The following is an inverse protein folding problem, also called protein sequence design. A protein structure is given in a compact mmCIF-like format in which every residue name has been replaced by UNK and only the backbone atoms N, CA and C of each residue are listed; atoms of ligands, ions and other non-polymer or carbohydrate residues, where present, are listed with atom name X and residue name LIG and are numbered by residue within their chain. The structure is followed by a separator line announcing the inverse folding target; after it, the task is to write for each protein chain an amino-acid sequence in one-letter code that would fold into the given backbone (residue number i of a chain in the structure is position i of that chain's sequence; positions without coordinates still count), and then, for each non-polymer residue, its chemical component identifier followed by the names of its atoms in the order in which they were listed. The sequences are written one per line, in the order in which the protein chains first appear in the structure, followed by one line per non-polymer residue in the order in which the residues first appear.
data_IF_755121723207
#
_entry.id   IF_755121723207
#
_cell.length_a   1.000
_cell.length_b   1.000
_cell.length_c   1.000
_cell.angle_alpha   90.00
_cell.angle_beta   90.00
_cell.angle_gamma   90.00
#
_symmetry.space_group_name_H-M   'P 1'
#
loop_
_entity.id
_entity.type
_entity.pdbx_description
1 polymer ?
#
# COMPACT_ATOMS: atom_id res chain seq x y z
N UNK A 1 23.38 5.34 -21.12
CA UNK A 1 24.18 5.14 -22.40
C UNK A 1 23.84 6.54 -23.24
N UNK A 2 22.62 6.59 -23.24
CA UNK A 2 22.52 8.07 -24.51
C UNK A 2 21.66 9.10 -24.21
N UNK A 3 21.82 8.86 -22.52
CA UNK A 3 21.29 10.12 -21.63
C UNK A 3 20.02 10.76 -21.90
N UNK A 4 18.98 9.19 -22.92
CA UNK A 4 17.64 10.03 -22.65
C UNK A 4 16.89 10.38 -21.59
N UNK A 5 15.90 11.15 -21.98
CA UNK A 5 14.72 11.37 -20.26
C UNK A 5 14.84 9.83 -20.11
N UNK A 6 14.00 10.14 -18.40
CA UNK A 6 13.90 8.93 -17.82
C UNK A 6 12.27 9.26 -17.37
N UNK A 7 11.77 7.61 -17.23
CA UNK A 7 10.14 8.36 -16.21
C UNK A 7 10.67 8.18 -14.50
N UNK A 8 9.83 8.85 -14.08
CA UNK A 8 10.11 8.46 -12.15
C UNK A 8 8.94 7.86 -12.62
N UNK A 9 8.94 6.64 -11.18
CA UNK A 9 8.09 5.84 -11.22
C UNK A 9 6.58 6.19 -9.94
N UNK A 10 5.96 6.38 -10.71
CA UNK A 10 4.64 7.12 -9.76
C UNK A 10 3.50 6.36 -9.92
N UNK A 11 3.28 5.91 -10.78
CA UNK A 11 1.77 5.12 -10.77
C UNK A 11 1.74 4.01 -10.19
N UNK A 12 2.41 3.14 -9.69
CA UNK A 12 2.29 1.78 -9.17
C UNK A 12 1.96 1.62 -7.63
N UNK A 13 3.13 1.85 -6.87
CA UNK A 13 3.95 2.04 -5.82
C UNK A 13 3.93 3.62 -5.13
N UNK A 14 3.85 4.57 -5.36
CA UNK A 14 4.79 5.62 -4.69
C UNK A 14 4.10 5.90 -4.11
N UNK A 15 2.71 6.38 -3.40
CA UNK A 15 2.23 7.04 -2.52
C UNK A 15 2.14 6.12 -1.09
N UNK A 16 2.00 4.87 -1.53
CA UNK A 16 2.15 3.69 -0.28
C UNK A 16 3.81 3.64 -0.25
N UNK A 17 4.25 3.69 -1.04
CA UNK A 17 5.72 3.37 -0.75
C UNK A 17 6.59 4.99 0.18
N UNK A 18 6.28 5.87 0.23
CA UNK A 18 6.47 7.01 0.60
C UNK A 18 5.52 7.25 2.04
N UNK A 19 4.80 6.77 2.41
CA UNK A 19 3.94 6.68 3.58
C UNK A 19 4.45 5.79 3.94
N UNK A 20 4.77 4.71 3.41
CA UNK A 20 5.51 3.29 4.81
C UNK A 20 6.91 4.21 4.81
N UNK A 21 7.96 4.56 4.44
CA UNK A 21 9.10 4.81 4.24
C UNK A 21 9.31 6.31 5.40
N UNK A 22 8.24 6.92 5.08
CA UNK A 22 8.14 8.35 5.92
C UNK A 22 7.78 7.48 7.75
N UNK A 23 7.21 6.45 7.99
CA UNK A 23 6.45 6.15 9.20
C UNK A 23 7.43 5.25 9.60
N UNK A 24 7.63 4.10 8.89
CA UNK A 24 9.08 2.99 9.84
C UNK A 24 10.31 3.29 9.30
N UNK A 25 10.94 3.78 7.99
CA UNK A 25 12.12 3.49 7.43
C UNK A 25 11.88 2.32 6.82
N UNK A 26 10.39 1.71 6.16
CA UNK A 26 10.46 0.65 5.89
C UNK A 26 9.32 0.38 5.07
N UNK A 27 9.43 -0.45 3.93
CA UNK A 27 8.33 -0.94 3.04
C UNK A 27 7.08 -1.83 3.49
N UNK A 28 8.16 -2.78 4.50
CA UNK A 28 7.31 -4.19 5.08
C UNK A 28 8.59 -4.34 6.42
N UNK A 29 7.39 -5.02 7.25
CA UNK A 29 7.91 -5.04 8.34
C UNK A 29 8.10 -6.48 8.59
N UNK A 30 7.05 -7.26 8.29
CA UNK A 30 6.86 -8.54 8.80
C UNK A 30 7.12 -9.01 7.00
N UNK A 31 7.01 -10.57 7.00
CA UNK A 31 7.29 -11.26 5.98
C UNK A 31 6.64 -12.54 5.68
N UNK A 32 6.15 -13.26 4.73
CA UNK A 32 5.26 -13.53 3.81
C UNK A 32 5.04 -15.24 5.08
N UNK A 33 6.36 -15.27 4.92
CA UNK A 33 6.70 -16.84 5.71
C UNK A 33 6.61 -16.75 7.08
N UNK A 34 6.01 -16.05 7.48
CA UNK A 34 5.83 -15.33 8.81
C UNK A 34 4.46 -15.87 9.19
N UNK A 35 3.61 -15.85 8.63
CA UNK A 35 1.58 -15.54 8.37
C UNK A 35 1.31 -17.44 9.05
N UNK A 36 2.13 -18.44 8.74
CA UNK A 36 1.88 -19.62 9.09
C UNK A 36 1.88 -19.56 10.55
N UNK A 37 2.24 -18.74 11.20
CA UNK A 37 2.63 -18.94 12.92
C UNK A 37 1.50 -17.74 13.45
N UNK A 38 0.70 -16.92 12.98
CA UNK A 38 -0.14 -16.07 13.22
C UNK A 38 -1.60 -16.46 14.14
N UNK A 39 -2.31 -15.80 14.39
CA UNK A 39 -3.71 -16.35 15.09
C UNK A 39 -5.07 -15.79 14.50
N UNK A 40 -4.12 -14.10 13.95
CA UNK A 40 -5.37 -13.40 12.93
C UNK A 40 -4.65 -12.87 11.85
N UNK A 41 -4.89 -13.01 10.50
CA UNK A 41 -4.71 -12.56 9.34
C UNK A 41 -5.30 -11.60 8.86
N UNK A 42 -5.08 -10.64 8.87
CA UNK A 42 -5.87 -9.30 7.43
C UNK A 42 -5.23 -9.50 6.15
N UNK A 43 -6.24 -9.57 5.37
CA UNK A 43 -6.35 -9.75 3.79
C UNK A 43 -6.44 -8.29 3.62
N UNK A 44 -5.77 -6.88 3.23
CA UNK A 44 -6.13 -5.54 3.59
C UNK A 44 -6.09 -5.17 1.62
N UNK A 45 -7.24 -5.22 1.47
CA UNK A 45 -7.76 -4.43 -0.33
C UNK A 45 -6.44 -5.71 -1.05
N UNK A 46 -6.42 -6.70 -0.96
CA UNK A 46 -5.67 -7.41 -1.61
C UNK A 46 -6.33 -9.10 -2.22
N UNK A 47 -6.51 -9.72 -3.63
CA UNK A 47 -6.96 -10.44 -4.17
C UNK A 47 -6.21 -11.53 -4.58
N UNK A 48 -5.67 -12.05 -3.50
CA UNK A 48 -4.22 -12.94 -3.72
C UNK A 48 -4.54 -14.07 -4.43
N UNK A 49 -6.12 -14.90 -4.03
CA UNK A 49 -6.08 -16.39 -5.51
C UNK A 49 -6.21 -15.41 -6.44
N UNK A 50 -5.63 -14.44 -7.05
CA UNK A 50 -6.02 -13.96 -8.03
C UNK A 50 -4.42 -13.39 -8.74
N UNK A 51 -3.93 -12.85 -7.96
CA UNK A 51 -2.80 -11.66 -8.00
C UNK A 51 -1.47 -12.07 -7.56
N UNK A 52 -1.57 -13.37 -6.11
CA UNK A 52 -0.61 -13.20 -5.25
C UNK A 52 -0.49 -14.89 -4.61
N UNK A 53 -0.91 -15.59 -5.82
CA UNK A 53 -0.96 -17.16 -5.47
C UNK A 53 0.36 -17.52 -4.89
N UNK A 54 1.05 -17.50 -4.86
CA UNK A 54 2.33 -17.56 -4.08
C UNK A 54 2.15 -17.42 -2.65
N UNK A 55 1.75 -16.70 -2.20
CA UNK A 55 1.34 -15.90 -0.61
C UNK A 55 0.28 -16.87 -0.16
N UNK A 56 -0.51 -17.69 -0.97
CA UNK A 56 -1.91 -18.66 -0.81
C UNK A 56 -0.88 -19.78 0.20
N UNK A 57 0.00 -20.64 0.02
CA UNK A 57 -0.26 -21.65 1.09
C UNK A 57 0.29 -21.64 2.48
N UNK A 58 0.46 -20.02 2.73
CA UNK A 58 1.08 -19.55 3.75
C UNK A 58 0.06 -19.30 4.43
N UNK A 59 -0.93 -19.03 4.11
CA UNK A 59 -2.34 -18.52 4.71
C UNK A 59 -2.93 -19.56 5.04
N UNK A 60 -2.91 -20.53 3.85
CA UNK A 60 -3.96 -22.07 4.08
C UNK A 60 -3.53 -22.62 4.81
N UNK A 61 -2.07 -22.64 5.18
CA UNK A 61 -1.64 -23.26 6.62
C UNK A 61 -1.32 -22.55 7.77
N UNK A 62 -1.61 -21.00 7.91
CA UNK A 62 -2.28 -20.10 8.99
C UNK A 62 -3.15 -21.32 9.06
N UNK A 63 -4.69 -20.93 8.06
CA UNK A 63 -6.04 -21.58 8.38
C UNK A 63 -6.25 -22.90 9.16
N UNK A 64 -5.16 -23.49 8.46
CA UNK A 64 -4.91 -25.42 9.12
C UNK A 64 -4.58 -25.23 10.27
N UNK A 65 -3.88 -24.23 11.03
CA UNK A 65 -3.12 -24.04 12.18
C UNK A 65 -4.01 -23.32 13.35
N UNK A 66 -5.37 -22.84 12.65
CA UNK A 66 -6.56 -22.68 13.52
C UNK A 66 -6.61 -20.77 13.41
N UNK A 67 -5.81 -19.83 12.56
CA UNK A 67 -5.90 -18.59 12.67
C UNK A 67 -7.49 -18.41 12.33
N UNK A 68 -7.90 -17.22 12.17
CA UNK A 68 -8.70 -16.20 11.99
C UNK A 68 -8.08 -15.47 10.79
N UNK A 69 -9.14 -15.69 9.37
CA UNK A 69 -8.38 -14.69 8.06
C UNK A 69 -10.09 -13.99 8.34
N UNK A 70 -9.27 -12.53 7.67
CA UNK A 70 -9.91 -11.80 7.39
C UNK A 70 -10.09 -11.09 5.98
N UNK A 71 -10.68 -10.92 5.34
CA UNK A 71 -11.22 -10.17 4.04
C UNK A 71 -11.49 -8.22 4.41
N UNK A 72 -10.36 -7.32 3.89
CA UNK A 72 -10.66 -6.20 3.78
C UNK A 72 -11.09 -5.66 3.04
N UNK A 73 -12.49 -5.68 1.71
CA UNK A 73 -11.84 -5.38 0.74
C UNK A 73 -13.33 -4.69 0.35
N UNK A 74 -13.99 -3.71 -0.69
CA UNK A 74 -14.89 -3.23 -1.26
C UNK A 74 -15.65 -4.02 -2.03
N UNK A 75 -15.20 -5.29 -2.61
CA UNK A 75 -15.82 -6.23 -3.59
C UNK A 75 -15.53 -7.47 -3.09
N UNK A 76 -16.54 -8.79 -3.53
CA UNK A 76 -16.60 -9.88 -3.22
C UNK A 76 -15.70 -10.31 -4.44
N UNK A 77 -14.45 -11.25 -3.85
CA UNK A 77 -13.74 -11.71 -4.56
C UNK A 77 -13.53 -13.38 -4.20
N UNK A 78 -12.71 -13.89 -5.01
CA UNK A 78 -12.02 -15.08 -4.63
C UNK A 78 -11.28 -15.27 -3.64
N UNK A 79 -10.66 -14.52 -3.29
CA UNK A 79 -9.74 -14.08 -1.69
C UNK A 79 -11.23 -13.80 -0.55
N UNK A 80 -11.54 -13.21 -0.71
CA UNK A 80 -12.90 -12.67 -0.02
C UNK A 80 -13.93 -13.67 0.10
N UNK A 81 -14.30 -14.63 -0.58
CA UNK A 81 -14.86 -15.88 -0.29
C UNK A 81 -13.92 -17.12 0.51
N UNK A 82 -12.65 -17.14 0.28
CA UNK A 82 -11.45 -18.19 0.85
C UNK A 82 -12.07 -17.44 2.58
N UNK A 83 -11.95 -16.10 3.07
CA UNK A 83 -11.97 -15.65 4.28
C UNK A 83 -12.70 -16.11 5.09
N UNK A 84 -12.51 -16.04 6.44
CA UNK A 84 -13.84 -16.34 7.10
C UNK A 84 -15.02 -15.27 7.63
N UNK A 85 -14.18 -13.66 7.45
CA UNK A 85 -14.80 -12.93 7.58
C UNK A 85 -14.63 -11.63 6.67
N UNK A 86 -15.83 -11.40 5.71
CA UNK A 86 -15.83 -10.28 4.80
C UNK A 86 -15.99 -9.19 5.55
N UNK A 87 -15.15 -7.92 5.50
CA UNK A 87 -15.94 -7.10 5.94
C UNK A 87 -15.57 -5.80 4.61
N UNK A 88 -16.59 -5.27 4.62
CA UNK A 88 -16.83 -4.26 2.97
C UNK A 88 -16.75 -2.64 3.02
N UNK A 89 -16.20 -2.20 3.32
CA UNK A 89 -16.09 -0.69 3.25
C UNK A 89 -15.89 -0.08 1.97
N UNK A 90 -16.70 1.41 2.16
CA UNK A 90 -16.61 2.05 0.70
C UNK A 90 -15.53 2.19 0.00
N UNK A 91 -14.95 2.22 -1.04
CA UNK A 91 -13.52 2.22 -1.51
C UNK A 91 -13.10 3.67 -0.93
N UNK A 92 -11.64 3.99 -0.98
CA UNK A 92 -11.22 5.28 -0.64
C UNK A 92 -11.42 5.75 1.35
N UNK A 93 -12.43 4.59 2.21
CA UNK A 93 -12.26 5.06 3.13
C UNK A 93 -11.92 4.39 4.45
N UNK A 94 -10.72 3.76 3.74
CA UNK A 94 -10.27 2.63 4.84
C UNK A 94 -9.28 3.56 6.04
N UNK A 95 -9.08 4.63 5.36
CA UNK A 95 -8.38 5.29 6.45
C UNK A 95 -8.95 5.67 7.90
N UNK A 96 -10.70 6.06 7.39
CA UNK A 96 -11.64 6.13 8.38
C UNK A 96 -11.81 4.49 9.48
N UNK A 97 -11.83 3.50 8.75
CA UNK A 97 -11.89 2.33 9.16
C UNK A 97 -10.51 1.82 10.27
N UNK A 98 -9.42 2.19 9.71
CA UNK A 98 -8.18 1.90 10.53
C UNK A 98 -8.29 2.76 12.02
N UNK A 99 -8.72 4.07 11.74
CA UNK A 99 -8.23 5.17 12.48
C UNK A 99 -9.79 4.60 13.78
N UNK A 100 -10.96 4.49 13.32
CA UNK A 100 -12.17 3.85 14.25
C UNK A 100 -11.94 2.66 14.67
N UNK A 101 -11.02 1.82 14.09
CA UNK A 101 -10.30 0.45 14.90
C UNK A 101 -9.37 0.48 15.81
N UNK A 102 -8.42 1.45 15.45
CA UNK A 102 -7.53 2.75 16.65
C UNK A 102 -7.56 2.96 17.73
N UNK A 103 -9.01 3.64 17.45
CA UNK A 103 -9.61 4.00 18.93
C UNK A 103 -10.14 3.70 19.57
N UNK A 104 -11.05 2.11 19.12
CA UNK A 104 -11.25 1.34 20.17
C UNK A 104 -9.87 0.40 20.60
N UNK A 105 -9.06 0.19 20.12
CA UNK A 105 -8.13 -0.31 20.57
C UNK A 105 -7.47 0.55 21.87
N UNK A 106 -7.38 1.96 21.66
CA UNK A 106 -6.91 2.73 22.86
C UNK A 106 -7.96 2.72 23.96
N UNK A 107 -9.28 3.27 23.26
CA UNK A 107 -10.35 3.24 24.87
C UNK A 107 -10.51 1.83 25.22
N UNK A 108 -9.95 1.02 25.36
CA UNK A 108 -9.94 -0.39 25.74
C UNK A 108 -8.89 -0.66 26.29
N UNK A 109 -7.53 -0.21 26.29
CA UNK A 109 -6.25 -0.37 26.50
C UNK A 109 -5.95 -1.50 26.03
N UNK A 110 -5.96 -1.76 24.35
CA UNK A 110 -5.58 -3.19 24.29
C UNK A 110 -4.29 -2.72 23.14
N UNK A 111 -3.64 -1.58 23.28
CA UNK A 111 -2.32 -0.83 22.66
C UNK A 111 -1.31 -1.44 23.83
N UNK A 112 -0.06 -1.64 23.19
CA UNK A 112 1.39 -1.62 24.10
C UNK A 112 1.83 -0.31 24.13
N UNK A 113 1.52 -0.11 25.26
CA UNK A 113 2.07 1.32 25.48
C UNK A 113 3.46 1.46 26.00
N UNK A 114 4.11 0.66 26.38
CA UNK A 114 5.28 0.02 26.62
C UNK A 114 6.36 -0.32 25.39
N UNK A 115 5.95 -0.49 24.59
CA UNK A 115 6.59 -0.63 23.19
C UNK A 115 6.43 0.87 21.98
N UNK A 116 5.27 1.23 22.34
CA UNK A 116 5.04 2.98 22.04
C UNK A 116 5.79 3.71 22.50
N UNK A 117 5.88 3.87 23.32
CA UNK A 117 6.60 4.71 24.23
C UNK A 117 8.67 4.29 23.85
N UNK A 118 8.75 3.24 23.83
CA UNK A 118 10.83 2.81 23.73
C UNK A 118 10.64 2.53 22.07
N UNK A 119 9.90 2.83 21.03
CA UNK A 119 9.95 2.44 19.73
C UNK A 119 9.63 2.81 19.08
N UNK A 120 8.62 4.27 19.66
CA UNK A 120 7.88 4.98 18.32
C UNK A 120 7.71 6.27 18.79
N UNK A 121 7.79 7.37 17.94
CA UNK A 121 6.85 9.22 18.41
C UNK A 121 5.87 9.50 17.97
N UNK A 122 5.49 10.54 19.14
CA UNK A 122 4.00 10.89 18.30
C UNK A 122 3.08 10.21 18.02
N UNK A 123 2.89 9.07 19.22
CA UNK A 123 1.35 8.31 19.08
C UNK A 123 0.81 8.45 19.90
N UNK A 124 1.43 9.67 21.23
CA UNK A 124 0.19 10.38 21.83
C UNK A 124 0.02 11.55 21.14
N UNK A 125 0.26 12.12 20.25
CA UNK A 125 -0.03 13.17 19.83
C UNK A 125 -1.18 12.87 18.69
N UNK A 126 -0.99 11.62 17.82
CA UNK A 126 -2.50 10.50 17.34
C UNK A 126 -3.50 10.56 18.26
N UNK A 127 -3.29 10.00 19.40
CA UNK A 127 -4.45 9.34 20.47
C UNK A 127 -5.24 11.05 20.89
N UNK A 128 -4.18 12.33 21.38
CA UNK A 128 -4.77 13.28 21.45
C UNK A 128 -5.51 14.48 20.77
N UNK A 129 -5.37 14.75 19.41
CA UNK A 129 -5.63 15.12 18.58
C UNK A 129 -6.42 14.97 17.38
N UNK A 130 -6.50 13.38 17.20
CA UNK A 130 -7.03 12.53 15.97
C UNK A 130 -8.14 11.70 16.58
N UNK A 131 -7.86 10.91 17.29
CA UNK A 131 -9.07 9.73 17.60
C UNK A 131 -10.44 9.63 17.90
N UNK A 132 -10.22 10.81 18.62
CA UNK A 132 -11.61 11.71 18.91
C UNK A 132 -12.36 11.99 17.78
N UNK A 133 -11.95 12.02 16.83
CA UNK A 133 -12.51 12.83 15.47
C UNK A 133 -12.91 11.53 14.62
N UNK A 134 -13.19 9.73 15.01
CA UNK A 134 -13.23 8.80 14.94
C UNK A 134 -14.31 8.24 15.25
N UNK A 135 -15.17 8.47 16.10
CA UNK A 135 -16.60 7.45 16.75
C UNK A 135 -16.82 7.04 16.24
N UNK A 136 -17.84 5.59 16.16
CA UNK A 136 -17.36 4.23 15.46
C UNK A 136 -18.75 4.89 15.22
N UNK A 137 -20.12 5.96 15.02
CA UNK A 137 -21.37 5.94 14.24
C UNK A 137 -20.32 6.90 13.23
N UNK A 138 -19.88 7.63 13.22
CA UNK A 138 -19.43 8.54 12.15
C UNK A 138 -18.27 7.64 11.36
N UNK A 139 -17.54 6.77 11.83
CA UNK A 139 -16.46 5.73 11.25
C UNK A 139 -17.56 5.01 10.36
N UNK A 140 -19.23 4.59 10.49
CA UNK A 140 -20.14 3.29 10.10
C UNK A 140 -20.57 4.73 8.67
N UNK A 141 -20.79 5.91 9.25
CA UNK A 141 -21.26 6.49 8.08
C UNK A 141 -20.28 7.13 6.87
N UNK A 142 -19.11 6.86 7.65
CA UNK A 142 -18.34 7.12 6.31
C UNK A 142 -17.72 6.15 5.57
N UNK A 143 -17.26 4.62 6.31
CA UNK A 143 -17.43 3.60 5.34
C UNK A 143 -18.22 2.64 5.51
N UNK A 144 -19.29 2.62 5.79
CA UNK A 144 -20.54 1.62 5.47
C UNK A 144 -20.70 0.49 5.88
N UNK A 145 -19.80 0.82 6.95
CA UNK A 145 -19.67 -1.12 7.79
C UNK A 145 -19.95 -0.77 8.85
N UNK A 146 -21.03 -1.33 9.38
CA UNK A 146 -21.69 -1.52 10.88
C UNK A 146 -20.82 -1.01 11.77
N UNK A 147 -20.78 -0.10 12.93
CA UNK A 147 -20.04 0.51 13.60
C UNK A 147 -20.16 -0.46 15.41
N UNK A 148 -20.92 -1.92 15.04
CA UNK A 148 -20.76 -2.98 16.00
C UNK A 148 -19.63 -4.41 15.32
N UNK A 149 -19.52 -4.46 13.86
CA UNK A 149 -18.96 -4.95 13.16
C UNK A 149 -16.85 -4.36 12.81
N UNK A 150 -17.04 -2.87 13.05
CA UNK A 150 -15.75 -2.32 13.50
C UNK A 150 -15.49 -2.61 15.00
N UNK A 151 -15.90 -2.57 16.01
CA UNK A 151 -15.93 -2.90 17.14
C UNK A 151 -15.47 -3.84 17.39
N UNK A 152 -16.14 -5.20 16.72
CA UNK A 152 -15.85 -6.47 17.41
C UNK A 152 -14.16 -6.50 16.01
N UNK A 153 -13.86 -6.14 15.32
CA UNK A 153 -12.80 -6.33 14.05
C UNK A 153 -11.68 -5.52 14.92
N UNK A 154 -11.81 -4.07 15.68
CA UNK A 154 -10.79 -3.62 16.49
C UNK A 154 -10.22 -4.88 17.68
N UNK A 155 -11.34 -4.87 18.58
CA UNK A 155 -11.04 -5.65 19.87
C UNK A 155 -10.64 -7.49 19.13
N UNK A 156 -10.96 -7.99 18.40
CA UNK A 156 -10.02 -9.17 17.85
C UNK A 156 -8.89 -9.00 17.67
N UNK A 157 -8.41 -8.21 16.78
CA UNK A 157 -6.87 -7.40 16.22
C UNK A 157 -6.31 -7.08 17.69
N UNK A 158 -6.70 -6.25 18.09
CA UNK A 158 -6.08 -5.37 19.14
C UNK A 158 -5.75 -6.75 20.88
N UNK A 159 -6.47 -7.35 20.73
CA UNK A 159 -6.32 -8.84 21.87
C UNK A 159 -5.43 -9.52 20.91
N UNK A 160 -5.22 -9.74 19.79
CA UNK A 160 -4.45 -11.00 19.22
C UNK A 160 -2.94 -10.25 19.13
N UNK A 161 -1.96 -10.43 19.71
CA UNK A 161 -0.49 -10.29 19.73
C UNK A 161 0.26 -10.72 18.55
N UNK A 162 -0.26 -11.82 17.95
CA UNK A 162 0.24 -12.48 16.59
C UNK A 162 -0.56 -12.11 15.78
N UNK A 163 -0.25 -11.08 15.30
CA UNK A 163 -1.72 -10.71 13.82
C UNK A 163 -0.93 -10.05 12.99
N UNK A 164 -0.94 -10.32 11.54
CA UNK A 164 -0.52 -9.83 10.28
C UNK A 164 -1.70 -9.05 9.34
N UNK A 165 -1.37 -7.98 8.89
CA UNK A 165 -1.97 -7.38 7.75
C UNK A 165 -1.45 -7.56 6.46
N UNK A 166 -1.71 -8.35 5.46
CA UNK A 166 -1.26 -8.46 4.34
C UNK A 166 -1.99 -7.54 3.25
N UNK A 167 -1.08 -6.23 3.21
CA UNK A 167 -2.03 -5.00 2.60
C UNK A 167 -1.57 -5.04 1.22
N UNK A 168 -2.27 -4.85 0.23
CA UNK A 168 -1.74 -4.61 -1.37
C UNK A 168 -2.31 -2.95 -1.40
N UNK A 169 -1.79 -2.76 -3.02
CA UNK A 169 -1.64 -1.18 -3.39
C UNK A 169 -2.85 -1.09 -4.32
N UNK A 170 -4.02 -1.69 -3.93
CA UNK A 170 -5.29 -0.98 -4.61
C UNK A 170 -5.54 0.00 -3.47
N UNK A 171 -5.06 0.11 -2.38
CA UNK A 171 -5.51 1.46 -0.92
C UNK A 171 -4.79 2.26 -1.15
N UNK A 172 -4.29 2.52 -2.41
CA UNK A 172 -3.29 3.98 -2.70
C UNK A 172 -3.86 4.41 -4.33
N UNK A 173 -4.83 3.71 -4.70
CA UNK A 173 -5.43 4.04 -5.70
C UNK A 173 -6.47 5.41 -5.57
N UNK A 174 -6.19 5.77 -4.93
CA UNK A 174 -7.17 7.22 -4.11
C UNK A 174 -6.97 8.21 -3.48
N UNK A 175 -6.77 9.39 -4.00
CA UNK A 175 -6.35 10.70 -2.92
C UNK A 175 -5.83 10.60 -2.11
N UNK A 176 -6.28 10.25 -1.75
CA UNK A 176 -5.85 9.53 0.09
C UNK A 176 -5.21 8.69 0.07
N UNK A 177 -4.72 7.54 -0.92
CA UNK A 177 -3.62 6.65 -0.61
C UNK A 177 -2.77 6.28 0.61
N UNK A 178 -1.87 7.59 0.31
CA UNK A 178 -0.47 7.99 1.07
C UNK A 178 -0.86 7.95 2.39
N UNK A 179 -2.16 8.38 3.07
CA UNK A 179 -3.22 8.60 4.62
C UNK A 179 -3.79 7.47 4.97
N UNK A 180 -4.59 6.92 4.05
CA UNK A 180 -4.74 5.53 4.16
C UNK A 180 -3.78 4.40 4.46
N UNK A 181 -2.43 4.60 3.68
CA UNK A 181 -1.74 3.48 4.17
C UNK A 181 -0.72 3.64 5.73
N UNK A 182 -0.85 5.42 5.88
CA UNK A 182 -0.24 5.57 7.21
C UNK A 182 -1.38 5.15 8.50
N UNK A 183 -2.77 5.05 8.27
CA UNK A 183 -3.73 5.02 9.63
C UNK A 183 -3.71 3.43 9.54
N UNK A 184 -3.36 2.92 8.55
CA UNK A 184 -3.35 1.04 8.51
C UNK A 184 -2.01 0.28 9.26
N UNK A 185 -1.04 1.21 9.16
CA UNK A 185 -0.16 0.74 9.50
C UNK A 185 0.68 1.55 10.94
N UNK A 186 -0.10 2.16 11.44
CA UNK A 186 -1.26 2.52 12.86
C UNK A 186 -1.50 1.47 13.79
N UNK A 187 -1.93 0.46 13.27
CA UNK A 187 -3.03 -0.93 13.53
C UNK A 187 -1.32 -1.82 14.17
N UNK A 188 -0.73 -2.31 13.73
CA UNK A 188 0.66 -3.09 14.18
C UNK A 188 1.39 -2.28 15.14
N UNK A 189 1.91 -1.47 15.08
CA UNK A 189 2.52 -0.18 15.47
C UNK A 189 1.82 -0.34 16.83
N UNK A 190 1.02 0.58 17.36
CA UNK A 190 -0.11 -0.10 18.30
C UNK A 190 -0.90 -1.09 19.26
N UNK A 191 -0.12 -2.46 18.99
CA UNK A 191 -0.71 -3.13 18.84
C UNK A 191 0.73 -3.96 19.41
N UNK A 192 1.69 -3.52 18.99
CA UNK A 192 3.26 -3.90 19.11
C UNK A 192 2.96 -5.73 18.48
N UNK A 193 2.15 -6.24 17.10
CA UNK A 193 2.01 -6.88 16.88
C UNK A 193 4.03 -7.70 16.28
N UNK A 194 4.43 -6.77 15.82
CA UNK A 194 6.02 -6.47 15.15
C UNK A 194 7.03 -7.26 16.49
N UNK A 195 6.91 -7.60 17.49
CA UNK A 195 7.53 -8.33 18.46
C UNK A 195 7.18 -9.75 18.15
N UNK A 196 6.27 -9.88 17.52
CA UNK A 196 5.84 -11.34 17.31
C UNK A 196 6.13 -12.07 16.16
N UNK A 197 6.82 -10.89 15.16
CA UNK A 197 6.95 -11.77 14.06
C UNK A 197 5.97 -11.25 13.36
N UNK A 198 4.69 -10.55 13.54
CA UNK A 198 3.63 -9.91 12.99
C UNK A 198 3.90 -8.86 12.09
N UNK A 199 2.65 -7.60 11.98
CA UNK A 199 3.05 -6.89 11.36
C UNK A 199 1.89 -6.27 9.94
N UNK A 200 2.94 -5.56 9.60
CA UNK A 200 2.32 -5.52 8.00
C UNK A 200 3.41 -5.65 6.92
N UNK A 201 2.82 -6.61 6.10
CA UNK A 201 3.51 -6.49 4.89
C UNK A 201 3.05 -6.33 3.50
N UNK A 202 3.35 -5.19 2.75
CA UNK A 202 2.69 -4.57 1.22
C UNK A 202 3.16 -5.22 0.03
N UNK A 203 2.50 -5.92 -0.40
CA UNK A 203 2.82 -6.66 -1.77
C UNK A 203 3.55 -8.07 -1.63
N UNK A 204 4.46 -8.69 -2.57
CA UNK A 204 4.96 -9.87 -2.40
C UNK A 204 5.87 -10.07 -0.84
N UNK A 205 6.55 -9.22 -0.21
CA UNK A 205 7.44 -8.67 0.72
C UNK A 205 8.96 -8.31 0.59
N UNK A 206 9.73 -8.60 0.32
CA UNK A 206 10.87 -8.17 0.50
C UNK A 206 11.70 -8.68 -0.73
N UNK A 207 11.20 -8.19 -2.01
CA UNK A 207 11.40 -9.11 -3.39
C UNK A 207 12.83 -8.42 -3.89
N UNK A 208 13.15 -6.85 -3.46
CA UNK A 208 14.09 -6.13 -3.74
C UNK A 208 15.77 -6.44 -2.74
N UNK A 209 15.58 -7.52 -1.69
CA UNK A 209 16.28 -7.32 -0.16
C UNK A 209 17.58 -8.11 -1.21
N UNK A 210 18.72 -7.41 -0.85
CA UNK A 210 20.06 -8.17 -1.61
C UNK A 210 20.43 -8.16 -3.16
N UNK A 211 19.34 -6.96 -3.83
CA UNK A 211 19.52 -6.60 -5.50
C UNK A 211 20.45 -4.91 -4.90
N UNK A 212 21.30 -4.75 -5.04
CA UNK A 212 22.12 -3.04 -5.38
C UNK A 212 21.12 -2.37 -6.83
N UNK A 213 20.31 -1.02 -6.54
CA UNK A 213 20.12 -0.58 -7.25
C UNK A 213 20.60 0.21 -8.21
N UNK A 214 21.56 0.69 -7.69
CA UNK A 214 22.85 1.37 -8.49
C UNK A 214 23.34 0.51 -8.68
N UNK A 215 24.27 -0.68 -9.02
CA UNK A 215 24.59 -1.31 -9.33
C UNK A 215 23.64 -2.23 -10.78
N UNK A 216 22.42 -2.26 -10.49
CA UNK A 216 21.28 -3.16 -11.26
C UNK A 216 21.27 -1.98 -12.58
N UNK A 217 20.82 -0.45 -12.46
CA UNK A 217 20.86 0.84 -12.94
C UNK A 217 21.99 1.37 -13.90
N UNK A 218 22.56 0.58 -13.48
CA UNK A 218 24.24 1.32 -14.14
C UNK A 218 24.49 2.64 -14.24
N UNK A 219 24.11 3.30 -13.55
CA UNK A 219 24.03 4.85 -13.83
C UNK A 219 25.66 5.50 -13.97
N UNK A 220 26.48 4.50 -13.82
CA UNK A 220 28.22 4.81 -13.60
C UNK A 220 28.30 5.15 -15.47
N UNK A 221 27.27 4.42 -16.21
CA UNK A 221 27.37 4.67 -17.73
C UNK A 221 26.52 5.83 -18.78
N UNK A 222 26.37 6.49 -17.37
CA UNK A 222 25.78 8.22 -17.44
C UNK A 222 27.13 8.77 -18.28
N UNK A 223 28.26 8.74 -17.38
CA UNK A 223 29.06 9.21 -17.52
C UNK A 223 29.01 11.10 -17.14
N UNK A 224 28.47 11.25 -15.96
CA UNK A 224 27.80 12.64 -15.42
C UNK A 224 27.53 13.52 -16.33
N UNK A 225 26.63 12.79 -16.87
CA UNK A 225 25.63 13.65 -17.47
C UNK A 225 24.06 13.04 -16.77
N UNK A 226 23.34 14.02 -16.37
CA UNK A 226 22.04 14.43 -15.68
C UNK A 226 20.52 14.21 -16.42
N UNK A 227 20.16 12.89 -17.28
CA UNK A 227 19.14 12.84 -17.91
C UNK A 227 18.07 13.28 -17.44
N UNK A 228 17.06 14.23 -17.70
CA UNK A 228 15.60 15.09 -17.44
C UNK A 228 14.84 13.71 -17.01
N UNK A 229 14.20 13.93 -15.87
CA UNK A 229 13.08 13.34 -15.13
C UNK A 229 11.59 13.21 -15.40
N UNK A 230 11.07 12.86 -16.02
CA UNK A 230 9.29 13.03 -16.18
C UNK A 230 8.76 12.29 -15.43
N UNK A 231 7.77 12.31 -14.85
CA UNK A 231 6.94 11.92 -14.23
C UNK A 231 6.09 11.00 -15.19
N UNK A 232 5.83 9.81 -14.85
CA UNK A 232 5.36 8.76 -15.78
C UNK A 232 3.67 9.01 -16.12
N UNK A 233 2.75 9.76 -14.91
CA UNK A 233 1.71 9.94 -15.17
C UNK A 233 1.54 11.30 -16.26
N UNK A 234 2.64 11.94 -15.95
CA UNK A 234 2.85 13.41 -17.03
C UNK A 234 3.39 12.83 -18.88
N UNK A 235 3.37 11.83 -18.96
CA UNK A 235 4.06 11.03 -20.17
C UNK A 235 3.58 11.96 -21.69
N UNK A 236 2.18 11.76 -21.38
CA UNK A 236 0.98 12.84 -22.40
C UNK A 236 1.45 14.20 -22.79
N UNK A 237 1.50 14.97 -22.06
CA UNK A 237 1.28 16.19 -21.17
C UNK A 237 3.02 16.37 -21.97
N UNK A 238 4.07 15.62 -21.64
CA UNK A 238 5.80 15.54 -22.22
C UNK A 238 5.60 15.51 -23.79
N UNK A 239 5.07 14.53 -24.17
CA UNK A 239 4.91 14.48 -25.46
C UNK A 239 4.67 15.52 -26.49
N UNK A 240 3.68 16.27 -26.02
CA UNK A 240 2.52 17.10 -26.62
C UNK A 240 3.47 18.72 -25.98
N UNK A 241 4.19 18.82 -25.35
CA UNK A 241 5.02 19.84 -24.94
C UNK A 241 6.15 20.10 -25.71
N UNK A 242 5.91 21.07 -26.74
CA UNK A 242 7.22 21.46 -27.83
C UNK A 242 7.89 22.48 -27.01
N UNK A 243 7.68 22.86 -25.86
CA UNK A 243 8.35 23.98 -24.84
C UNK A 243 9.53 23.23 -24.37
N UNK A 244 9.08 22.15 -24.12
CA UNK A 244 10.69 21.04 -23.51
C UNK A 244 11.96 21.41 -24.11
N UNK A 245 13.02 21.69 -23.83
CA UNK A 245 14.56 21.58 -24.34
C UNK A 245 15.39 20.50 -23.74
N UNK A 246 15.79 19.80 -24.77
CA UNK A 246 14.49 19.20 -25.84
C UNK A 246 13.79 18.67 -26.34
N UNK A 247 12.86 19.17 -26.98
CA UNK A 247 11.30 18.44 -27.19
C UNK A 247 11.84 16.35 -27.22
N UNK A 248 10.73 16.02 -27.03
CA UNK A 248 10.76 14.49 -27.56
C UNK A 248 10.16 14.09 -28.41
N UNK A 249 11.41 13.66 -29.27
CA UNK A 249 10.84 13.75 -30.61
C UNK A 249 11.55 11.66 -31.08
N UNK A 250 11.59 11.38 -30.03
CA UNK A 250 11.44 9.73 -29.86
C UNK A 250 11.16 8.97 -28.39
N UNK A 251 10.39 8.26 -28.28
CA UNK A 251 9.75 7.16 -27.23
C UNK A 251 10.00 5.97 -27.71
N UNK A 252 10.71 5.15 -27.00
CA UNK A 252 10.77 3.80 -26.54
C UNK A 252 9.84 3.22 -26.04
N UNK A 253 9.24 2.40 -26.42
CA UNK A 253 8.17 1.45 -25.16
C UNK A 253 8.51 -0.11 -24.98
N UNK A 254 8.88 -0.25 -23.85
CA UNK A 254 9.03 -1.63 -23.73
C UNK A 254 8.21 -1.98 -22.62
N UNK A 255 7.98 -3.72 -23.17
CA UNK A 255 6.75 -4.54 -22.52
C UNK A 255 5.47 -3.28 -21.51
N UNK A 256 4.79 -2.27 -22.03
CA UNK A 256 4.62 -1.50 -21.63
C UNK A 256 3.32 -1.34 -22.98
N UNK A 257 2.10 -0.89 -21.87
CA UNK A 257 1.06 -0.10 -23.00
C UNK A 257 0.46 1.44 -22.45
N UNK A 258 1.39 2.20 -22.71
CA UNK A 258 1.01 3.83 -22.06
C UNK A 258 -0.37 4.41 -22.47
N UNK A 259 -0.42 3.93 -23.78
CA UNK A 259 -2.12 4.32 -24.58
C UNK A 259 -2.97 3.79 -23.72
N UNK A 260 -3.00 2.73 -22.75
CA UNK A 260 -4.03 2.50 -22.21
C UNK A 260 -3.71 2.51 -20.66
N UNK A 261 -2.68 1.95 -20.10
CA UNK A 261 -2.46 1.83 -18.69
C UNK A 261 -2.03 3.70 -17.81
N UNK A 262 -2.12 4.53 -18.20
CA UNK A 262 -1.32 5.88 -17.75
C UNK A 262 -2.52 6.40 -17.71
N UNK A 263 -3.15 7.15 -16.88
CA UNK A 263 -3.94 8.23 -15.99
C UNK A 263 -5.03 8.72 -17.00
N UNK A 264 -3.84 9.39 -17.71
CA UNK A 264 -4.44 10.53 -18.91
C UNK A 264 -4.10 10.27 -20.04
N UNK A 265 -4.72 8.74 -20.21
CA UNK A 265 -4.86 7.92 -21.82
C UNK A 265 -5.18 8.89 -22.96
N UNK A 266 -5.99 10.37 -22.64
CA UNK A 266 -6.40 11.04 -23.78
C UNK A 266 -5.37 11.52 -24.09
N UNK A 267 -4.61 12.19 -23.50
CA UNK A 267 -2.87 13.10 -23.62
C UNK A 267 -1.93 12.23 -24.65
N UNK A 268 -1.74 11.10 -23.64
CA UNK A 268 -0.77 9.75 -23.87
C UNK A 268 -1.13 9.74 -25.43
N UNK A 269 -2.30 8.93 -25.76
CA UNK A 269 -2.62 8.76 -27.32
C UNK A 269 -2.37 9.67 -28.27
N UNK A 270 -2.99 11.37 -27.93
CA UNK A 270 -2.50 12.58 -28.57
C UNK A 270 -1.37 12.45 -29.07
N UNK A 271 -0.79 12.17 -27.91
CA UNK A 271 0.97 12.65 -27.88
C UNK A 271 1.62 11.82 -28.42
N UNK A 272 1.22 10.31 -28.68
CA UNK A 272 1.83 9.02 -29.42
C UNK A 272 1.18 9.12 -30.44
N UNK A 273 0.20 10.04 -31.34
CA UNK A 273 -0.22 9.84 -32.38
C UNK A 273 0.41 11.04 -33.30
N UNK A 274 1.55 11.97 -32.67
CA UNK A 274 2.37 13.06 -33.63
C UNK A 274 3.23 12.78 -34.32
N UNK A 275 2.90 12.93 -35.48
CA UNK A 275 3.77 12.68 -37.19
C UNK A 275 5.15 12.69 -36.78
N UNK A 276 5.64 13.82 -36.02
CA UNK A 276 7.24 14.27 -35.91
C UNK A 276 7.99 13.42 -34.64
N UNK A 277 7.20 12.55 -34.01
CA UNK A 277 6.93 11.81 -33.35
C UNK A 277 7.49 10.18 -33.49
N UNK A 278 8.70 9.67 -33.27
CA UNK A 278 9.44 8.13 -33.57
C UNK A 278 9.34 7.64 -32.31
N UNK A 279 7.72 6.66 -32.79
CA UNK A 279 7.97 5.46 -31.84
C UNK A 279 8.15 3.72 -32.27
N UNK A 280 8.95 3.55 -31.29
CA UNK A 280 9.45 2.22 -30.96
C UNK A 280 8.76 1.62 -30.21
#
# INVERSE_FOLDING_TARGET
RMGASRLEYTICTAAGRAASLSMTGLVNEANIEDIPKMDVVILWATNLVTTGIHAMPFIEEARANGAKIIAIDPRVTRTTAFADWHVQPRPGTDAALALGMLKVIVDRGLHDEAFLREQTIGWEKLIDERLDDYPLDKVEAITGVPAADIEKLALLYGSTKKSFIRLNWGIQRHDNGGAMTRAIRCLPLFTGAMLTGGGLCVGTGNEMRGIDPVKLQRTDLLAGRTPRIINMIQIGRALEDKTLAPPVEALFVWNSDPANCVPDTASARRGMARDDLFTV
#
